data_IF_824633477805
#
_entry.id   IF_824633477805
#
_cell.length_a   1.000
_cell.length_b   1.000
_cell.length_c   1.000
_cell.angle_alpha   90.00
_cell.angle_beta   90.00
_cell.angle_gamma   90.00
#
_symmetry.space_group_name_H-M   'P 1'
#
loop_
_entity.id
_entity.type
_entity.pdbx_description
1 polymer ?
#
# COMPACT_ATOMS: atom_id res chain seq x y z
N UNK A 1 17.30 -15.34 -2.51
CA UNK A 1 17.27 -16.59 -1.60
C UNK A 1 16.13 -16.30 -0.68
N UNK A 2 14.94 -17.07 -0.87
CA UNK A 2 13.65 -16.81 0.02
C UNK A 2 13.84 -16.87 1.77
N UNK A 3 15.19 -17.41 2.13
CA UNK A 3 15.62 -17.85 3.44
C UNK A 3 15.99 -17.02 3.99
N UNK A 4 16.96 -15.80 3.68
CA UNK A 4 17.26 -14.24 4.36
C UNK A 4 16.40 -13.14 4.56
N UNK A 5 14.88 -13.88 3.66
CA UNK A 5 14.48 -12.32 3.56
C UNK A 5 15.07 -11.35 2.44
N UNK A 6 14.44 -11.06 1.21
CA UNK A 6 15.00 -9.91 0.57
C UNK A 6 15.10 -8.59 1.99
N UNK A 7 16.10 -8.05 2.19
CA UNK A 7 16.28 -6.73 2.83
C UNK A 7 15.07 -5.82 2.20
N UNK A 8 14.30 -5.66 3.22
CA UNK A 8 13.27 -4.45 2.99
C UNK A 8 13.82 -3.93 1.63
N UNK A 9 12.71 -3.45 0.47
CA UNK A 9 13.60 -2.46 -0.66
C UNK A 9 13.63 -1.14 -0.35
N UNK A 10 14.95 0.07 -0.61
CA UNK A 10 14.87 1.61 0.18
C UNK A 10 13.29 1.66 -0.18
N UNK A 11 12.90 1.70 -1.33
CA UNK A 11 11.37 2.24 -1.71
C UNK A 11 10.16 1.57 -0.72
N UNK A 12 10.30 0.41 -0.39
CA UNK A 12 9.30 -0.37 0.86
C UNK A 12 9.37 0.40 2.13
N UNK A 13 10.65 0.76 2.54
CA UNK A 13 11.24 1.51 4.16
C UNK A 13 10.51 2.96 3.40
N UNK A 14 10.64 3.50 2.57
CA UNK A 14 10.09 4.78 2.12
C UNK A 14 8.66 5.31 2.78
N UNK A 15 7.91 4.07 1.99
CA UNK A 15 6.48 4.29 1.75
C UNK A 15 6.37 3.67 3.40
N UNK A 16 6.77 2.76 3.87
CA UNK A 16 6.60 2.93 5.55
C UNK A 16 6.56 4.00 6.27
N UNK A 17 7.70 4.63 5.89
CA UNK A 17 7.77 6.14 6.73
C UNK A 17 6.47 7.09 6.72
N UNK A 18 6.61 7.14 5.19
CA UNK A 18 5.72 7.92 4.63
C UNK A 18 4.09 7.51 5.36
N UNK A 19 3.90 6.37 5.52
CA UNK A 19 1.98 5.83 6.19
C UNK A 19 1.94 6.02 7.05
N UNK A 20 3.20 5.63 8.01
CA UNK A 20 3.30 6.27 9.38
C UNK A 20 3.30 7.78 9.98
N UNK A 21 4.35 8.76 8.67
CA UNK A 21 3.82 10.27 8.79
C UNK A 21 1.95 10.47 8.57
N UNK A 22 1.66 9.62 7.43
CA UNK A 22 0.68 10.20 7.38
C UNK A 22 -0.71 9.87 8.47
N UNK A 23 -0.57 8.47 9.48
CA UNK A 23 -0.96 8.08 10.46
C UNK A 23 -1.14 9.14 11.69
N UNK A 24 0.32 9.25 11.90
CA UNK A 24 0.30 10.66 12.83
C UNK A 24 0.09 12.11 12.33
N UNK A 25 -0.04 12.30 11.20
CA UNK A 25 -0.47 13.45 10.50
C UNK A 25 -1.84 13.61 10.79
N UNK A 26 -2.80 12.47 10.11
CA UNK A 26 -4.32 12.19 10.35
C UNK A 26 -4.80 11.97 11.96
N UNK A 27 -4.38 12.04 12.95
CA UNK A 27 -4.34 11.68 14.13
C UNK A 27 -4.94 9.70 14.54
N UNK A 28 -4.52 9.04 13.81
CA UNK A 28 -4.99 7.92 13.36
C UNK A 28 -5.16 6.81 14.84
N UNK A 29 -3.82 7.32 15.44
CA UNK A 29 -3.57 6.58 16.68
C UNK A 29 -4.38 7.13 18.16
N UNK A 30 -5.07 8.61 18.09
CA UNK A 30 -6.26 8.66 19.14
C UNK A 30 -7.27 8.31 18.81
N UNK A 31 -7.68 7.62 17.33
CA UNK A 31 -9.23 7.43 16.97
C UNK A 31 -8.70 5.84 17.21
N UNK A 32 -7.68 5.25 17.15
CA UNK A 32 -7.35 3.68 17.40
C UNK A 32 -7.68 3.46 19.03
N UNK A 33 -7.71 4.91 19.65
CA UNK A 33 -7.47 4.43 21.80
C UNK A 33 -8.79 4.69 21.71
N UNK A 34 -9.34 5.48 21.10
CA UNK A 34 -11.36 5.93 21.45
C UNK A 34 -11.80 4.26 21.05
N UNK A 35 -11.39 3.98 19.72
CA UNK A 35 -12.07 2.33 19.45
C UNK A 35 -11.91 1.53 20.28
N UNK A 36 -10.72 1.72 21.19
CA UNK A 36 -10.76 0.40 22.07
C UNK A 36 -11.54 0.28 23.07
N UNK A 37 -11.23 2.08 23.51
CA UNK A 37 -12.47 2.22 24.31
C UNK A 37 -13.64 2.24 24.40
N UNK A 38 -14.30 2.19 23.29
CA UNK A 38 -15.89 1.66 22.85
C UNK A 38 -15.73 0.09 22.86
N UNK A 39 -15.24 -0.91 22.66
CA UNK A 39 -14.90 -2.06 22.39
C UNK A 39 -15.36 -3.05 23.85
N UNK A 40 -14.44 -2.29 24.74
CA UNK A 40 -14.77 -2.45 26.02
C UNK A 40 -16.12 -2.24 26.54
N UNK A 41 -16.57 -1.56 26.04
CA UNK A 41 -18.31 -1.28 26.25
C UNK A 41 -19.60 -1.76 25.39
N UNK A 42 -19.02 -2.70 24.77
CA UNK A 42 -19.60 -3.75 23.52
C UNK A 42 -19.02 -4.41 23.06
N UNK A 43 -19.00 -6.21 23.73
CA UNK A 43 -20.29 -6.59 24.95
C UNK A 43 -19.55 -5.99 26.36
N UNK A 44 -20.63 -5.74 27.57
CA UNK A 44 -19.98 -5.61 28.56
C UNK A 44 -19.83 -6.54 29.54
N UNK A 45 -18.84 -6.21 30.38
CA UNK A 45 -18.47 -7.32 31.21
C UNK A 45 -18.98 -8.48 31.95
N UNK A 46 -18.75 -9.62 31.28
CA UNK A 46 -19.55 -10.84 31.88
C UNK A 46 -20.87 -11.00 30.93
N UNK A 47 -21.01 -10.42 29.93
CA UNK A 47 -21.55 -11.23 28.71
C UNK A 47 -20.70 -12.18 27.74
N UNK A 48 -21.70 -12.81 27.01
CA UNK A 48 -20.33 -14.16 26.14
C UNK A 48 -19.97 -12.97 24.75
N UNK A 49 -18.69 -13.17 24.57
CA UNK A 49 -18.45 -13.10 23.12
C UNK A 49 -19.05 -13.81 21.75
N UNK A 50 -19.22 -13.61 20.67
CA UNK A 50 -20.08 -14.48 19.81
C UNK A 50 -18.34 -14.16 18.93
N UNK A 51 -17.64 -15.25 19.62
CA UNK A 51 -16.31 -15.57 18.84
C UNK A 51 -16.03 -15.47 17.01
N UNK A 52 -17.48 -16.15 16.78
CA UNK A 52 -17.62 -16.30 15.22
C UNK A 52 -17.76 -15.22 14.50
N UNK A 53 -18.54 -14.34 15.21
CA UNK A 53 -18.67 -12.90 14.41
C UNK A 53 -17.69 -12.57 14.30
N UNK A 54 -16.58 -12.17 15.47
CA UNK A 54 -15.42 -11.50 15.88
C UNK A 54 -14.23 -12.50 14.70
N UNK A 55 -13.66 -13.24 14.37
CA UNK A 55 -13.26 -13.48 14.03
C UNK A 55 -13.67 -13.56 12.24
N UNK A 56 -14.86 -13.69 11.96
CA UNK A 56 -15.31 -13.17 10.79
C UNK A 56 -14.81 -11.58 10.33
N UNK A 57 -15.15 -10.83 11.26
CA UNK A 57 -15.11 -9.56 11.13
C UNK A 57 -13.49 -9.62 10.86
N UNK A 58 -12.71 -9.53 11.63
CA UNK A 58 -11.01 -9.56 11.03
C UNK A 58 -10.44 -10.32 10.23
N UNK A 59 -11.62 -11.36 9.68
CA UNK A 59 -10.39 -11.88 8.16
C UNK A 59 -11.12 -11.31 6.92
N UNK A 60 -12.54 -10.83 7.46
CA UNK A 60 -13.22 -9.49 6.57
C UNK A 60 -12.37 -8.56 6.16
N UNK A 61 -11.84 -7.93 7.25
CA UNK A 61 -11.12 -6.73 7.49
C UNK A 61 -9.61 -7.00 6.82
N UNK A 62 -9.09 -7.96 7.09
CA UNK A 62 -7.90 -8.07 6.68
C UNK A 62 -7.86 -8.61 5.40
N UNK A 63 -9.00 -9.10 4.90
CA UNK A 63 -9.18 -9.36 3.42
C UNK A 63 -9.10 -7.90 2.38
N UNK A 64 -9.85 -7.22 2.68
CA UNK A 64 -10.37 -5.76 2.42
C UNK A 64 -9.13 -5.36 2.63
N UNK A 65 -8.27 -5.05 3.27
CA UNK A 65 -6.90 -4.06 3.24
C UNK A 65 -5.92 -4.69 2.22
N UNK A 66 -5.91 -6.16 2.33
CA UNK A 66 -5.10 -7.04 0.73
C UNK A 66 -5.50 -6.17 -0.61
N UNK A 67 -6.86 -6.46 -0.58
CA UNK A 67 -7.21 -5.77 -1.94
C UNK A 67 -7.18 -4.17 -2.30
N UNK A 68 -7.63 -3.72 -0.95
CA UNK A 68 -7.27 -2.33 -1.44
C UNK A 68 -5.32 -1.52 -1.30
N UNK A 69 -4.62 -2.70 -0.64
CA UNK A 69 -3.41 -2.24 -1.13
C UNK A 69 -2.62 -2.73 -2.70
N UNK A 70 -3.26 -3.94 -3.37
CA UNK A 70 -3.05 -4.03 -4.16
C UNK A 70 -3.64 -3.39 -5.42
N UNK A 71 -4.99 -2.41 -5.35
CA UNK A 71 -5.79 -1.43 -5.97
C UNK A 71 -4.63 -0.67 -5.70
N UNK A 72 -4.37 -0.07 -4.40
CA UNK A 72 -3.23 1.48 -4.43
C UNK A 72 -1.92 0.74 -5.62
N UNK A 73 -1.61 -0.74 -5.40
CA UNK A 73 0.05 -0.56 -6.19
C UNK A 73 -0.69 -0.43 -7.66
N UNK A 74 -1.64 -0.91 -8.48
CA UNK A 74 -2.33 -1.38 -9.62
C UNK A 74 -1.97 -0.26 -10.65
N UNK A 75 -1.71 1.37 -10.18
CA UNK A 75 -1.48 2.07 -11.27
C UNK A 75 0.11 2.46 -11.33
N UNK A 76 0.74 2.13 -9.70
CA UNK A 76 1.88 1.98 -10.50
C UNK A 76 2.74 1.01 -11.11
N UNK A 77 2.32 -0.04 -10.90
CA UNK A 77 2.61 -1.62 -11.95
C UNK A 77 2.13 -0.95 -12.94
N UNK A 78 0.98 -0.81 -13.45
CA UNK A 78 0.28 -0.14 -15.05
C UNK A 78 2.00 0.36 -15.68
N UNK A 79 2.42 1.74 -15.08
CA UNK A 79 3.06 2.57 -15.26
C UNK A 79 4.68 1.79 -15.51
N UNK A 80 5.11 1.06 -14.87
CA UNK A 80 6.14 0.19 -15.15
C UNK A 80 6.21 -0.68 -16.08
N UNK A 81 4.90 -1.05 -16.09
CA UNK A 81 4.44 -2.53 -17.10
C UNK A 81 4.70 -1.41 -18.42
N UNK A 82 4.10 -0.44 -18.84
CA UNK A 82 4.21 0.80 -19.81
C UNK A 82 5.24 1.11 -20.50
N UNK A 83 6.17 1.08 -19.68
CA UNK A 83 7.84 1.30 -19.32
C UNK A 83 8.90 0.37 -19.96
N UNK A 84 8.44 -1.16 -19.44
CA UNK A 84 8.87 -2.22 -19.95
C UNK A 84 8.27 -2.40 -21.39
N UNK A 85 6.82 -2.63 -21.91
CA UNK A 85 6.45 -2.28 -23.19
C UNK A 85 7.26 -1.48 -24.36
N UNK A 86 7.57 -0.15 -23.45
CA UNK A 86 8.00 0.46 -24.57
C UNK A 86 9.36 0.64 -24.58
N UNK A 87 10.20 -0.17 -23.64
CA UNK A 87 11.57 -0.79 -24.04
C UNK A 87 11.88 -1.92 -25.12
N UNK A 88 10.53 -2.72 -25.01
CA UNK A 88 10.61 -3.70 -25.90
C UNK A 88 10.50 -3.10 -27.56
N UNK A 89 9.22 -2.22 -27.79
CA UNK A 89 9.42 -1.79 -28.66
C UNK A 89 10.66 -0.65 -29.32
N UNK A 90 11.24 -0.40 -28.54
CA UNK A 90 12.55 0.35 -28.51
C UNK A 90 13.72 -0.96 -28.96
N UNK A 91 13.67 -1.48 -28.85
CA UNK A 91 14.43 -2.55 -28.82
C UNK A 91 14.44 -3.18 -30.33
N UNK A 92 13.38 -3.13 -30.97
CA UNK A 92 13.06 -3.64 -32.40
C UNK A 92 13.36 -2.30 -33.09
N UNK A 93 13.16 -1.00 -32.63
CA UNK A 93 13.68 -0.07 -33.46
C UNK A 93 15.04 0.37 -33.76
N UNK A 94 15.88 0.09 -32.38
CA UNK A 94 17.04 0.73 -32.48
C UNK A 94 17.82 -0.36 -32.20
N UNK A 95 17.90 -1.78 -32.55
CA UNK A 95 19.25 -2.55 -31.67
C UNK A 95 20.30 -1.99 -31.23
N UNK A 96 20.75 -0.68 -31.63
CA UNK A 96 22.51 -0.64 -31.53
C UNK A 96 22.16 0.35 -29.83
N UNK A 97 21.19 0.46 -29.44
CA UNK A 97 21.39 0.84 -27.87
C UNK A 97 21.39 -0.17 -26.64
N UNK A 98 22.42 -0.13 -26.21
CA UNK A 98 22.05 -0.48 -25.06
C UNK A 98 21.11 -0.56 -23.75
N UNK A 99 19.83 -1.10 -24.18
CA UNK A 99 18.60 -1.49 -23.83
C UNK A 99 18.72 -1.61 -21.66
N UNK A 100 19.50 -2.51 -21.48
CA UNK A 100 19.57 -2.70 -20.12
C UNK A 100 20.35 -2.00 -19.53
N UNK A 101 21.00 -0.21 -20.13
CA UNK A 101 21.72 0.59 -19.72
C UNK A 101 20.61 1.58 -19.08
N UNK A 102 19.61 1.95 -20.29
CA UNK A 102 18.35 2.76 -20.50
C UNK A 102 16.99 2.33 -20.05
N UNK A 103 16.54 1.07 -19.76
CA UNK A 103 15.87 0.28 -19.06
C UNK A 103 15.46 0.58 -17.73
N UNK A 104 16.72 0.37 -16.86
CA UNK A 104 16.69 0.62 -15.38
C UNK A 104 16.10 2.56 -15.76
N UNK A 105 16.89 3.30 -16.12
CA UNK A 105 16.79 4.34 -15.86
C UNK A 105 15.56 5.08 -16.28
N UNK A 106 14.10 4.56 -17.16
CA UNK A 106 13.38 4.87 -18.10
C UNK A 106 12.56 3.85 -17.17
N UNK A 107 12.71 2.84 -15.97
CA UNK A 107 11.33 2.18 -15.31
C UNK A 107 11.34 2.79 -13.87
N UNK A 108 12.24 3.89 -13.94
CA UNK A 108 13.01 4.25 -12.91
C UNK A 108 12.14 5.72 -12.68
N UNK A 109 12.69 6.22 -13.91
CA UNK A 109 11.46 7.61 -14.66
C UNK A 109 10.11 7.81 -14.17
N UNK A 110 9.60 6.39 -14.77
CA UNK A 110 8.51 6.06 -15.17
C UNK A 110 7.60 5.80 -13.81
N UNK A 111 8.19 4.97 -13.13
CA UNK A 111 7.66 4.38 -11.75
C UNK A 111 7.68 6.11 -10.50
N UNK A 112 8.85 6.62 -10.78
CA UNK A 112 9.06 7.50 -10.03
C UNK A 112 7.78 9.09 -10.07
N UNK A 113 7.67 9.36 -11.62
CA UNK A 113 6.52 10.05 -12.23
C UNK A 113 4.94 9.86 -11.40
N UNK A 114 5.21 8.27 -11.53
CA UNK A 114 4.09 7.63 -11.30
C UNK A 114 3.47 8.20 -9.62
N UNK A 115 4.48 7.70 -8.72
CA UNK A 115 4.68 7.97 -7.40
C UNK A 115 4.30 9.63 -7.19
N UNK A 116 5.46 10.69 -7.97
CA UNK A 116 5.02 11.69 -7.77
C UNK A 116 3.45 12.58 -8.19
N UNK A 117 3.01 12.19 -9.47
CA UNK A 117 1.87 12.73 -9.62
C UNK A 117 0.63 11.88 -8.99
N UNK A 118 0.76 10.74 -7.98
CA UNK A 118 -0.11 9.73 -7.68
C UNK A 118 -0.33 9.84 -5.65
N UNK A 119 1.24 9.96 -5.34
CA UNK A 119 1.14 10.48 -3.95
C UNK A 119 -0.09 11.17 -3.21
N UNK A 120 -0.45 12.24 -3.67
CA UNK A 120 -1.64 12.81 -3.36
C UNK A 120 -2.76 12.27 -2.65
N UNK A 121 -3.30 11.73 -3.99
CA UNK A 121 -4.55 10.74 -4.09
C UNK A 121 -4.48 9.54 -3.62
N UNK A 122 -2.84 8.65 -3.22
CA UNK A 122 -2.82 7.87 -2.71
C UNK A 122 -3.01 8.05 -1.03
N UNK A 123 -2.20 8.79 -0.46
CA UNK A 123 -2.44 9.53 1.18
C UNK A 123 -3.91 9.74 1.16
N UNK A 124 -4.86 10.39 0.56
CA UNK A 124 -6.50 10.71 0.73
C UNK A 124 -6.84 9.62 0.55
N UNK A 125 -7.05 8.71 0.15
CA UNK A 125 -7.56 7.16 -0.24
C UNK A 125 -6.95 6.25 0.96
N UNK A 126 -6.16 6.36 1.19
CA UNK A 126 -5.52 5.67 2.44
C UNK A 126 -6.21 5.98 3.89
N UNK A 127 -5.79 7.53 3.92
CA UNK A 127 -6.30 7.73 5.59
C UNK A 127 -7.74 7.40 5.60
N UNK A 128 -8.57 7.56 4.09
CA UNK A 128 -10.33 7.62 4.48
C UNK A 128 -10.56 6.58 4.77
N UNK A 129 -9.73 5.61 3.84
CA UNK A 129 -9.69 4.06 4.20
C UNK A 129 -9.19 3.47 5.93
N UNK A 130 -8.05 3.85 6.28
CA UNK A 130 -8.14 3.71 7.72
C UNK A 130 -8.98 4.35 8.64
N UNK A 131 -9.41 5.33 8.85
CA UNK A 131 -10.68 5.87 9.40
C UNK A 131 -11.88 5.44 9.53
N UNK A 132 -12.30 4.81 8.09
CA UNK A 132 -13.88 3.92 7.88
C UNK A 132 -13.29 2.66 8.82
N UNK A 133 -12.06 1.91 9.16
CA UNK A 133 -11.92 0.87 9.99
C UNK A 133 -12.48 0.89 11.50
N UNK A 134 -11.83 2.41 12.45
CA UNK A 134 -12.31 3.02 13.35
C UNK A 134 -13.72 3.16 13.81
N UNK A 135 -14.33 3.85 12.75
CA UNK A 135 -15.87 4.14 12.86
C UNK A 135 -16.72 3.10 13.12
#
# INVERSE_FOLDING_TARGET
>A
DPFNGAAGSGAGQLFSMLTLGLAVAANIHGEAVAWLARSVATPPPGQEVELTHLAQTVITSAIWACALSVRLAMPFAGAALLAHVGMGVLGRAAPQLNLSSIGFSLSLAAGGTAIYLLAPMVAEVAVRAAMAVFA
#
